data_IF_558211458214
#
_entry.id   IF_558211458214
#
_cell.length_a   1.000
_cell.length_b   1.000
_cell.length_c   1.000
_cell.angle_alpha   90.00
_cell.angle_beta   90.00
_cell.angle_gamma   90.00
#
_symmetry.space_group_name_H-M   'P 1'
#
loop_
_entity.id
_entity.type
_entity.pdbx_description
1 polymer ?
#
# COMPACT_ATOMS: atom_id res chain seq x y z
N UNK A 1 -29.84 -16.63 13.58
CA UNK A 1 -29.18 -17.03 12.19
C UNK A 1 -27.92 -16.55 12.57
N UNK A 2 -26.54 -16.53 13.01
CA UNK A 2 -25.41 -16.11 13.22
C UNK A 2 -24.52 -16.66 11.58
N UNK A 3 -24.20 -15.81 11.36
CA UNK A 3 -23.69 -16.26 10.05
C UNK A 3 -21.87 -16.06 10.57
N UNK A 4 -21.06 -17.17 10.88
CA UNK A 4 -19.85 -17.04 11.45
C UNK A 4 -19.26 -16.28 10.10
N UNK A 5 -18.97 -15.45 9.63
CA UNK A 5 -17.56 -14.51 8.91
C UNK A 5 -16.33 -15.14 9.11
N UNK A 6 -16.53 -16.28 7.99
CA UNK A 6 -15.12 -17.08 7.73
C UNK A 6 -14.16 -16.37 7.15
N UNK A 7 -13.15 -15.43 8.19
CA UNK A 7 -12.20 -13.94 7.37
C UNK A 7 -12.14 -14.12 5.81
N UNK A 8 -12.87 -12.59 5.96
CA UNK A 8 -12.12 -11.78 4.47
C UNK A 8 -13.07 -10.68 4.69
N UNK A 9 -13.14 -9.73 5.89
CA UNK A 9 -14.19 -8.67 5.34
C UNK A 9 -12.92 -7.28 5.52
N UNK A 10 -13.74 -6.64 4.56
CA UNK A 10 -13.01 -5.27 4.00
C UNK A 10 -14.44 -4.60 3.92
N UNK A 11 -13.81 -3.22 4.95
CA UNK A 11 -14.52 -2.12 5.18
C UNK A 11 -13.54 -1.07 4.30
N UNK A 12 -14.09 0.22 3.41
CA UNK A 12 -13.70 1.24 2.56
C UNK A 12 -13.97 2.52 3.84
N UNK A 13 -12.99 3.01 4.25
CA UNK A 13 -13.25 3.92 5.36
C UNK A 13 -13.08 5.24 4.51
N UNK A 14 -12.24 5.46 3.42
CA UNK A 14 -12.44 6.80 2.55
C UNK A 14 -11.13 6.98 1.96
N UNK A 15 -11.39 8.28 0.95
CA UNK A 15 -10.33 8.30 -0.04
C UNK A 15 -9.26 8.65 0.81
N UNK A 16 -7.74 9.31 0.74
CA UNK A 16 -6.47 9.62 1.34
C UNK A 16 -5.65 10.02 0.35
N UNK A 17 -4.65 10.79 0.81
CA UNK A 17 -3.48 11.44 0.32
C UNK A 17 -1.90 11.09 1.10
N UNK A 18 -1.40 10.35 0.18
CA UNK A 18 -0.17 10.24 1.30
C UNK A 18 0.73 12.39 1.91
N UNK A 19 1.16 11.67 3.37
CA UNK A 19 1.24 13.34 3.76
C UNK A 19 2.49 13.84 3.39
N UNK A 20 3.44 12.91 2.82
CA UNK A 20 4.85 13.07 2.00
C UNK A 20 4.51 12.58 0.54
N UNK A 21 5.49 13.44 -0.37
CA UNK A 21 5.59 12.99 -1.47
C UNK A 21 6.44 11.36 -1.86
N UNK A 22 5.82 11.06 -2.46
CA UNK A 22 6.37 9.65 -2.66
C UNK A 22 6.95 9.46 -4.99
N UNK A 23 7.91 8.62 -5.01
CA UNK A 23 7.79 8.21 -6.42
C UNK A 23 6.86 6.91 -6.78
N UNK A 24 6.04 7.81 -7.33
CA UNK A 24 4.87 6.43 -7.86
C UNK A 24 5.51 6.02 -9.74
N UNK A 25 5.57 4.66 -9.74
CA UNK A 25 6.32 4.46 -10.82
C UNK A 25 5.08 3.48 -11.89
N UNK A 26 4.90 3.51 -13.37
CA UNK A 26 4.46 2.27 -13.70
C UNK A 26 5.59 1.34 -14.84
N UNK A 27 5.98 -0.21 -14.66
CA UNK A 27 6.70 -0.54 -15.32
C UNK A 27 5.66 -1.35 -16.41
N UNK A 28 6.12 -0.87 -17.71
CA UNK A 28 5.77 -2.00 -18.50
C UNK A 28 6.84 -3.51 -18.87
N UNK A 29 6.37 -4.55 -19.11
CA UNK A 29 4.85 -4.89 -19.86
C UNK A 29 4.00 -4.73 -18.87
N UNK A 30 3.86 -5.60 -17.69
CA UNK A 30 3.18 -5.65 -16.77
C UNK A 30 2.16 -4.49 -16.14
N UNK A 31 1.85 -3.23 -16.31
CA UNK A 31 1.70 -2.04 -16.27
C UNK A 31 1.33 -2.08 -14.19
N UNK A 32 2.43 -2.82 -13.56
CA UNK A 32 2.25 -2.71 -12.13
C UNK A 32 2.60 -1.48 -11.81
N UNK A 33 1.82 -0.77 -10.90
CA UNK A 33 2.38 0.39 -10.00
C UNK A 33 3.05 0.10 -9.32
N UNK A 34 4.37 0.79 -9.11
CA UNK A 34 5.21 0.89 -7.99
C UNK A 34 5.22 2.25 -6.89
N UNK A 35 5.02 2.41 -5.64
CA UNK A 35 5.31 3.41 -4.71
C UNK A 35 6.58 3.04 -4.09
N UNK A 36 7.83 3.72 -4.63
CA UNK A 36 8.96 3.60 -3.81
C UNK A 36 9.21 4.30 -2.14
N UNK A 37 9.84 3.13 -1.50
CA UNK A 37 10.28 3.65 -0.63
C UNK A 37 11.30 4.74 -0.30
N UNK A 38 10.87 6.06 -0.91
CA UNK A 38 11.75 6.79 -1.12
C UNK A 38 11.14 8.54 -0.68
N UNK A 39 10.53 8.51 0.76
CA UNK A 39 9.41 9.75 0.91
C UNK A 39 10.24 10.99 0.55
N UNK A 40 9.52 12.13 0.33
CA UNK A 40 10.25 13.58 0.24
C UNK A 40 10.49 13.62 -1.63
N UNK A 41 10.36 12.44 -1.95
CA UNK A 41 10.41 12.34 -3.46
C UNK A 41 9.23 12.54 -4.60
N UNK A 42 8.78 12.47 -5.59
CA UNK A 42 8.19 12.54 -6.43
C UNK A 42 7.07 13.14 -6.07
N UNK A 43 5.78 12.55 -6.00
CA UNK A 43 4.16 13.70 -5.52
C UNK A 43 3.81 12.82 -4.75
N UNK A 44 2.66 13.76 -3.77
CA UNK A 44 1.62 12.94 -3.22
C UNK A 44 0.77 12.16 -4.15
N UNK A 45 0.62 10.97 -3.43
CA UNK A 45 -0.16 9.73 -4.18
C UNK A 45 -1.62 9.82 -3.42
N UNK A 46 -2.88 9.67 -4.39
CA UNK A 46 -3.68 9.24 -3.87
C UNK A 46 -4.49 8.25 -3.88
N UNK A 47 -5.23 7.76 -3.16
CA UNK A 47 -5.50 6.33 -2.66
C UNK A 47 -6.77 6.10 -1.74
N UNK A 48 -7.13 4.81 -1.20
CA UNK A 48 -8.02 4.78 -0.61
C UNK A 48 -7.95 3.86 0.78
N UNK A 49 -8.14 4.39 1.96
CA UNK A 49 -8.28 3.43 3.33
C UNK A 49 -8.96 2.10 3.66
N UNK A 50 -8.70 1.21 3.74
CA UNK A 50 -9.77 0.18 3.62
C UNK A 50 -9.23 -0.72 5.11
N UNK A 51 -10.20 -0.36 6.07
CA UNK A 51 -9.94 -1.72 7.43
C UNK A 51 -10.10 -2.90 6.65
N UNK A 52 -8.93 -3.78 7.42
CA UNK A 52 -8.97 -5.05 6.94
C UNK A 52 -8.38 -6.07 8.13
N UNK A 53 -9.17 -7.17 8.57
CA UNK A 53 -9.51 -8.43 9.49
C UNK A 53 -7.96 -9.11 9.25
N UNK A 54 -7.18 -9.43 10.23
CA UNK A 54 -5.86 -10.03 10.23
C UNK A 54 -5.53 -10.74 8.87
N UNK A 55 -6.48 -12.09 9.21
CA UNK A 55 -6.33 -13.06 7.95
C UNK A 55 -6.76 -12.11 6.56
N UNK A 56 -6.90 -11.57 5.96
CA UNK A 56 -7.00 -10.53 4.62
C UNK A 56 -5.45 -10.14 4.83
N UNK A 57 -5.23 -9.19 5.61
CA UNK A 57 -3.92 -8.84 5.73
C UNK A 57 -2.67 -9.62 5.65
N UNK A 58 -3.08 -10.99 5.90
CA UNK A 58 -2.09 -11.82 5.84
C UNK A 58 -2.13 -12.43 4.55
N UNK A 59 -3.45 -12.67 3.85
CA UNK A 59 -3.19 -12.78 2.25
C UNK A 59 -2.91 -11.91 1.56
N UNK A 60 -3.13 -10.69 1.72
CA UNK A 60 -2.24 -9.13 1.36
C UNK A 60 -0.84 -9.58 1.09
N UNK A 61 -0.50 -9.90 2.49
CA UNK A 61 1.28 -10.19 2.44
C UNK A 61 1.56 -11.16 0.99
N UNK A 62 0.99 -12.15 1.13
CA UNK A 62 1.14 -13.24 0.52
C UNK A 62 1.19 -12.96 -1.45
N UNK A 63 0.17 -11.84 -1.29
CA UNK A 63 -0.10 -11.54 -2.86
C UNK A 63 0.70 -10.31 -3.17
N UNK A 64 1.44 -9.24 -2.06
CA UNK A 64 2.16 -8.51 -2.71
C UNK A 64 4.02 -9.07 -2.19
N UNK A 65 4.26 -10.40 -2.33
CA UNK A 65 5.04 -10.93 -2.07
C UNK A 65 6.42 -10.19 -0.93
N UNK A 66 5.21 -10.17 0.33
CA UNK A 66 6.24 -9.36 1.45
C UNK A 66 6.80 -11.00 2.64
N UNK A 67 8.03 -10.33 2.55
CA UNK A 67 9.06 -9.13 2.66
C UNK A 67 9.59 -9.11 1.68
N UNK A 68 9.73 -9.54 0.57
CA UNK A 68 10.69 -10.06 -0.47
C UNK A 68 10.68 -8.24 -1.47
N UNK A 69 9.35 -8.75 -1.98
CA UNK A 69 8.97 -7.85 -3.39
C UNK A 69 8.44 -6.50 -3.01
N UNK A 70 7.53 -6.61 -1.91
CA UNK A 70 6.89 -5.24 -1.36
C UNK A 70 7.15 -5.46 -0.06
N UNK A 71 7.49 -4.08 0.75
CA UNK A 71 7.68 -4.47 2.21
C UNK A 71 6.44 -3.32 2.77
N UNK A 72 5.57 -4.23 3.78
CA UNK A 72 4.79 -3.53 4.49
C UNK A 72 5.41 -2.58 5.51
N UNK A 73 4.75 -1.41 5.36
CA UNK A 73 5.81 -0.50 6.20
C UNK A 73 4.03 0.54 6.56
N UNK A 74 4.62 1.28 7.95
CA UNK A 74 3.44 2.38 7.85
C UNK A 74 3.50 3.55 7.39
N UNK A 75 2.67 4.42 7.13
CA UNK A 75 2.81 5.54 6.03
C UNK A 75 1.76 6.54 6.55
N UNK A 76 2.53 7.71 7.03
CA UNK A 76 1.28 9.18 7.27
C UNK A 76 0.48 9.55 6.30
N UNK A 77 -0.92 9.60 6.27
CA UNK A 77 -1.92 9.83 5.11
C UNK A 77 -2.65 11.08 5.69
N UNK A 78 -3.58 11.60 4.59
CA UNK A 78 -4.29 12.56 5.28
C UNK A 78 -5.92 12.08 4.57
N UNK A 79 -6.75 11.69 5.41
CA UNK A 79 -8.05 10.97 5.14
C UNK A 79 -8.72 11.99 5.70
N UNK A 80 -10.00 12.61 4.80
CA UNK A 80 -10.45 14.28 4.89
C UNK A 80 -9.98 15.08 5.16
N UNK A 81 -8.36 15.28 5.12
CA UNK A 81 -7.33 16.48 5.65
C UNK A 81 -6.75 16.38 7.04
N UNK A 82 -7.34 15.13 7.36
CA UNK A 82 -7.01 14.36 9.00
C UNK A 82 -5.78 13.43 8.84
N UNK A 83 -5.02 13.72 9.81
CA UNK A 83 -3.53 12.99 9.78
C UNK A 83 -4.25 11.35 10.32
N UNK A 84 -3.59 10.50 9.47
CA UNK A 84 -3.80 9.22 9.92
C UNK A 84 -2.26 8.40 9.58
N UNK A 85 -2.15 6.88 10.16
CA UNK A 85 -1.12 6.10 9.77
C UNK A 85 -1.84 4.86 9.56
N UNK A 86 -1.50 4.21 8.42
CA UNK A 86 -2.16 3.34 7.75
C UNK A 86 -1.04 2.63 7.56
N UNK A 87 -0.88 0.83 7.17
CA UNK A 87 0.04 0.28 6.33
C UNK A 87 -0.14 0.50 5.12
N UNK A 88 0.57 0.13 4.43
CA UNK A 88 1.15 0.63 3.06
C UNK A 88 2.41 -0.91 2.47
N UNK A 89 2.36 -1.07 1.27
CA UNK A 89 3.19 -1.57 0.38
C UNK A 89 4.11 -0.79 -0.55
N UNK A 90 5.50 -1.06 -0.27
CA UNK A 90 6.17 -0.01 -0.48
C UNK A 90 7.40 -1.30 -1.43
N UNK A 91 7.48 -0.05 -2.09
CA UNK A 91 8.80 -1.07 -2.97
C UNK A 91 10.39 -0.65 -2.65
N UNK A 92 11.49 -1.40 -1.99
CA UNK A 92 12.21 -1.04 -1.81
C UNK A 92 13.20 0.03 -2.51
N UNK A 93 13.80 0.91 -2.26
CA UNK A 93 14.81 1.86 -3.27
C UNK A 93 15.52 1.24 -4.01
N UNK A 94 16.48 0.72 -3.16
CA UNK A 94 17.31 -0.45 -3.45
C UNK A 94 17.13 -1.35 -4.64
N UNK A 95 15.94 -1.71 -4.99
CA UNK A 95 15.18 -3.00 -5.94
C UNK A 95 15.02 -2.28 -7.26
N UNK A 96 14.69 -0.89 -7.10
CA UNK A 96 14.89 -0.27 -9.15
C UNK A 96 15.28 -1.03 -9.71
N UNK A 97 16.48 -0.52 -9.33
CA UNK A 97 17.12 -1.32 -10.25
C UNK A 97 17.36 -2.60 -11.38
N UNK A 98 16.23 -3.47 -9.73
CA UNK A 98 16.75 -4.74 -10.78
C UNK A 98 15.03 -4.79 -11.36
N UNK A 99 14.59 -4.21 -11.42
CA UNK A 99 13.20 -4.46 -11.83
C UNK A 99 12.84 -3.01 -13.19
N UNK A 100 13.72 -2.67 -13.19
CA UNK A 100 14.45 -1.92 -14.81
C UNK A 100 15.23 -2.45 -15.73
N UNK A 101 15.57 -3.31 -15.35
CA UNK A 101 16.62 -4.61 -16.14
C UNK A 101 16.04 -5.81 -16.88
#
# INVERSE_FOLDING_TARGET
YNALSLGTSTRLVGSAITAEPFPFLILTPFRIPFLLDAPGKGARVEGEILEVDVETLRQLDKLEGHPDFYQRRFLDVLLDSKPETVYSYLMPDHRVSSVLV
#
